data_IF_755780407287
#
_entry.id   IF_755780407287
#
_cell.length_a   1.000
_cell.length_b   1.000
_cell.length_c   1.000
_cell.angle_alpha   90.00
_cell.angle_beta   90.00
_cell.angle_gamma   90.00
#
_symmetry.space_group_name_H-M   'P 1'
#
loop_
_entity.id
_entity.type
_entity.pdbx_description
1 polymer ?
#
# COMPACT_ATOMS: atom_id res chain seq x y z
N UNK A 1 -6.92 47.80 43.44
CA UNK A 1 -5.83 46.78 43.25
C UNK A 1 -6.58 45.15 42.52
N UNK A 2 -5.72 44.22 41.65
CA UNK A 2 -6.22 43.40 41.17
C UNK A 2 -6.18 41.86 41.93
N UNK A 3 -7.19 40.79 42.25
CA UNK A 3 -6.55 39.57 43.38
C UNK A 3 -5.93 38.59 42.53
N UNK A 4 -4.81 38.08 42.28
CA UNK A 4 -4.32 36.70 41.39
C UNK A 4 -5.02 35.57 41.68
N UNK A 5 -5.76 34.73 40.65
CA UNK A 5 -6.16 33.48 40.53
C UNK A 5 -5.57 32.82 41.66
N UNK A 6 -6.50 31.49 42.47
CA UNK A 6 -5.86 30.52 43.15
C UNK A 6 -5.90 29.29 41.95
N UNK A 7 -4.86 28.82 42.11
CA UNK A 7 -4.99 27.30 41.44
C UNK A 7 -5.58 25.91 42.76
N UNK A 8 -6.38 24.91 41.59
CA UNK A 8 -6.57 24.12 42.33
C UNK A 8 -5.56 23.04 43.51
N UNK A 9 -6.04 22.38 43.76
CA UNK A 9 -5.22 21.48 44.59
C UNK A 9 -5.59 20.01 44.42
N UNK A 10 -4.04 19.31 43.62
CA UNK A 10 -4.20 18.15 43.49
C UNK A 10 -4.14 17.29 44.68
N UNK A 11 -4.91 16.12 44.91
CA UNK A 11 -5.02 15.30 46.11
C UNK A 11 -6.55 14.38 45.57
N UNK A 12 -6.04 13.43 44.65
CA UNK A 12 -7.54 12.16 44.84
C UNK A 12 -6.25 10.82 44.00
N UNK A 13 -5.38 10.71 44.99
CA UNK A 13 -5.13 9.01 44.52
C UNK A 13 -5.70 8.17 44.89
N UNK A 14 -6.58 7.47 43.96
CA UNK A 14 -7.30 6.53 44.16
C UNK A 14 -6.62 4.89 43.71
N UNK A 15 -5.86 4.20 45.25
CA UNK A 15 -5.12 3.13 45.22
C UNK A 15 -6.19 1.44 44.29
N UNK A 16 -5.95 1.52 43.38
CA UNK A 16 -6.91 0.41 42.57
C UNK A 16 -6.03 -0.42 42.87
N UNK A 17 -5.95 -1.67 43.64
CA UNK A 17 -5.62 -3.02 43.85
C UNK A 17 -5.81 -4.16 42.44
N UNK A 18 -4.88 -3.96 41.91
CA UNK A 18 -4.09 -4.93 40.95
C UNK A 18 -4.41 -6.59 41.40
N UNK A 19 -5.62 -7.42 41.38
CA UNK A 19 -5.44 -8.60 41.36
C UNK A 19 -5.63 -9.71 40.38
N UNK A 20 -3.74 -10.19 41.21
CA UNK A 20 -2.60 -11.26 40.40
C UNK A 20 -3.27 -12.46 40.33
N UNK A 21 -3.98 -13.39 39.61
CA UNK A 21 -3.85 -14.50 39.05
C UNK A 21 -4.52 -14.66 37.45
N UNK A 22 -3.58 -14.74 36.29
CA UNK A 22 -3.98 -15.38 35.29
C UNK A 22 -3.08 -16.44 34.61
N UNK A 23 -2.72 -17.55 35.24
CA UNK A 23 -1.69 -18.21 34.75
C UNK A 23 -1.83 -18.59 33.04
N UNK A 24 -1.18 -18.42 32.48
CA UNK A 24 -1.06 -19.34 31.12
C UNK A 24 -1.04 -20.51 30.96
N UNK A 25 -1.44 -21.16 30.37
CA UNK A 25 -1.45 -23.06 30.12
C UNK A 25 -0.09 -23.33 29.38
N UNK A 26 0.99 -24.02 29.75
CA UNK A 26 1.76 -24.51 29.35
C UNK A 26 1.37 -25.34 27.71
N UNK A 27 2.69 -24.58 26.84
CA UNK A 27 2.30 -25.01 25.39
C UNK A 27 3.01 -26.29 25.21
N UNK A 28 2.24 -27.48 24.82
CA UNK A 28 2.28 -28.77 24.59
C UNK A 28 2.77 -29.02 23.01
N UNK A 29 4.13 -29.31 23.17
CA UNK A 29 5.11 -29.96 21.83
C UNK A 29 4.58 -30.79 21.04
N UNK A 30 3.97 -30.66 20.46
CA UNK A 30 3.94 -31.94 19.30
C UNK A 30 4.83 -32.67 18.93
N UNK A 31 5.19 -34.13 18.85
CA UNK A 31 6.25 -34.40 18.08
C UNK A 31 5.73 -34.77 16.83
N UNK A 32 7.08 -34.49 15.83
CA UNK A 32 7.16 -34.47 14.36
C UNK A 32 7.31 -35.77 13.87
N UNK A 33 6.13 -36.91 13.54
CA UNK A 33 6.39 -37.71 13.14
C UNK A 33 6.80 -38.12 11.26
N UNK A 34 8.04 -38.96 11.82
CA UNK A 34 8.67 -38.75 10.15
C UNK A 34 8.57 -40.15 9.42
N UNK A 35 7.24 -40.16 8.79
CA UNK A 35 6.76 -41.30 8.13
C UNK A 35 7.88 -41.72 6.72
N UNK A 36 8.83 -42.67 6.71
CA UNK A 36 9.85 -42.99 6.08
C UNK A 36 9.18 -43.98 5.07
N UNK A 37 8.60 -43.37 3.40
CA UNK A 37 7.95 -44.15 2.63
C UNK A 37 9.02 -45.47 1.70
N UNK A 38 9.26 -46.41 2.28
CA UNK A 38 9.82 -47.39 1.33
C UNK A 38 9.54 -47.72 0.26
N UNK A 39 10.02 -48.05 -1.11
CA UNK A 39 9.60 -49.06 -1.96
C UNK A 39 10.03 -49.73 -2.49
N UNK A 40 9.65 -51.10 -3.15
CA UNK A 40 9.95 -52.14 -2.86
C UNK A 40 10.74 -53.01 -4.52
N UNK A 41 11.75 -53.50 -4.55
CA UNK A 41 12.02 -54.06 -5.35
C UNK A 41 12.22 -55.53 -5.84
N UNK A 42 11.35 -56.12 -7.30
CA UNK A 42 11.32 -57.35 -7.54
C UNK A 42 11.83 -57.69 -8.89
N UNK A 43 12.79 -58.67 -8.69
CA UNK A 43 13.04 -59.37 -10.27
C UNK A 43 12.32 -59.15 -11.09
N UNK A 44 12.43 -59.19 -12.70
CA UNK A 44 13.44 -60.03 -13.44
C UNK A 44 12.83 -61.72 -13.94
N UNK A 45 12.63 -61.66 -14.82
CA UNK A 45 13.65 -61.83 -16.40
C UNK A 45 12.52 -61.23 -17.29
N UNK A 46 12.74 -61.06 -18.84
CA UNK A 46 14.08 -61.97 -19.58
C UNK A 46 14.08 -61.84 -20.54
N UNK A 47 14.36 -61.86 -21.90
CA UNK A 47 15.03 -61.48 -23.09
C UNK A 47 14.65 -61.94 -24.65
N UNK A 48 14.86 -61.50 -25.47
CA UNK A 48 15.02 -62.09 -27.16
C UNK A 48 15.08 -61.23 -28.19
N UNK A 49 15.98 -61.37 -29.20
CA UNK A 49 16.25 -61.10 -30.92
C UNK A 49 16.55 -59.69 -31.07
N UNK A 50 17.03 -59.69 -32.03
CA UNK A 50 18.20 -58.80 -32.78
C UNK A 50 16.97 -58.18 -33.91
N UNK A 51 17.33 -57.35 -34.76
CA UNK A 51 18.35 -56.98 -35.51
C UNK A 51 19.36 -55.08 -35.80
N UNK A 52 20.22 -54.89 -36.18
CA UNK A 52 21.35 -54.21 -36.44
C UNK A 52 20.86 -53.59 -37.49
N UNK A 53 20.89 -51.92 -37.64
CA UNK A 53 21.15 -51.10 -38.62
C UNK A 53 22.15 -49.98 -38.92
N UNK A 54 22.70 -49.77 -39.30
CA UNK A 54 23.90 -49.01 -39.75
C UNK A 54 22.88 -47.30 -40.02
N UNK A 55 23.54 -46.69 -39.61
CA UNK A 55 23.25 -44.87 -39.95
C UNK A 55 23.83 -43.75 -39.40
N UNK A 56 24.51 -42.85 -39.84
CA UNK A 56 24.73 -41.55 -39.71
C UNK A 56 25.77 -41.16 -38.20
N UNK A 57 27.17 -40.71 -38.37
CA UNK A 57 27.58 -40.37 -37.59
C UNK A 57 27.32 -38.65 -37.48
N UNK A 58 26.37 -38.44 -36.68
CA UNK A 58 26.07 -36.38 -36.52
C UNK A 58 26.74 -36.07 -34.88
N UNK A 59 27.79 -35.24 -35.64
CA UNK A 59 28.93 -34.60 -34.43
C UNK A 59 27.89 -34.24 -33.26
N UNK A 60 28.32 -34.39 -32.20
CA UNK A 60 27.78 -34.02 -30.57
C UNK A 60 28.26 -32.91 -30.45
N UNK A 61 27.80 -31.88 -31.00
CA UNK A 61 27.96 -30.64 -30.60
C UNK A 61 27.97 -30.62 -29.00
N UNK A 62 28.28 -30.66 -27.92
CA UNK A 62 28.20 -30.45 -26.27
C UNK A 62 27.53 -28.76 -26.32
N UNK A 63 26.28 -28.51 -26.64
CA UNK A 63 25.53 -27.66 -26.00
C UNK A 63 25.86 -27.60 -24.59
N UNK A 64 26.96 -26.39 -24.36
CA UNK A 64 27.24 -25.54 -22.87
C UNK A 64 25.62 -25.27 -22.53
N UNK A 65 25.10 -25.75 -21.16
CA UNK A 65 24.02 -25.44 -20.80
C UNK A 65 24.05 -24.14 -20.41
N UNK A 66 23.19 -23.69 -21.19
CA UNK A 66 22.97 -22.13 -20.88
C UNK A 66 23.09 -21.14 -19.83
N UNK A 67 23.90 -20.55 -19.51
CA UNK A 67 24.26 -19.65 -18.04
C UNK A 67 22.90 -19.28 -18.13
N UNK A 68 22.22 -19.69 -16.92
CA UNK A 68 20.92 -19.09 -16.68
C UNK A 68 20.93 -17.31 -16.52
N UNK A 69 21.02 -16.96 -17.65
CA UNK A 69 20.62 -15.10 -17.48
C UNK A 69 20.09 -14.87 -16.07
N UNK A 70 20.89 -14.16 -15.08
CA UNK A 70 20.36 -13.95 -13.74
C UNK A 70 19.56 -12.73 -13.98
N UNK A 71 18.60 -12.75 -13.40
CA UNK A 71 17.51 -11.70 -13.61
C UNK A 71 17.96 -10.83 -13.14
N UNK A 72 18.28 -9.50 -12.97
CA UNK A 72 18.92 -8.49 -12.47
C UNK A 72 18.09 -8.11 -11.44
N UNK A 73 18.34 -8.10 -10.11
CA UNK A 73 17.72 -7.99 -8.99
C UNK A 73 16.87 -6.39 -9.27
N UNK A 74 16.26 -6.37 -9.09
CA UNK A 74 15.39 -4.68 -8.91
C UNK A 74 15.86 -4.16 -7.66
N UNK A 75 15.94 -2.64 -8.23
CA UNK A 75 16.21 -1.72 -7.21
C UNK A 75 16.22 -2.33 -5.66
N UNK A 76 14.38 -2.19 -5.14
CA UNK A 76 13.68 -2.29 -4.64
C UNK A 76 14.69 -2.90 -3.28
N UNK A 77 14.76 -4.57 -3.31
CA UNK A 77 15.15 -5.53 -2.56
C UNK A 77 17.00 -5.41 -2.59
N UNK A 78 17.75 -5.03 -3.09
CA UNK A 78 18.98 -4.13 -2.95
C UNK A 78 19.14 -3.10 -2.14
N UNK A 79 17.99 -1.83 -2.25
CA UNK A 79 18.07 -0.34 -1.45
C UNK A 79 17.27 -1.43 -0.29
N UNK A 80 16.56 -1.99 -0.13
CA UNK A 80 15.83 -2.80 1.51
C UNK A 80 16.91 -3.83 2.07
N UNK A 81 18.29 -4.41 1.74
CA UNK A 81 19.40 -5.26 1.85
C UNK A 81 20.15 -4.00 2.68
N UNK A 82 20.46 -3.36 2.07
CA UNK A 82 21.53 -1.87 1.80
C UNK A 82 20.89 -1.61 3.26
N UNK A 83 19.48 -1.30 3.54
CA UNK A 83 18.97 -0.28 4.64
C UNK A 83 19.15 -1.28 5.89
N UNK A 84 18.78 -2.67 5.64
CA UNK A 84 18.89 -3.24 7.24
C UNK A 84 19.60 -4.36 7.14
N UNK A 85 20.93 -4.11 6.47
CA UNK A 85 22.47 -4.68 6.94
C UNK A 85 22.88 -5.36 6.22
N UNK A 86 22.43 -6.48 5.29
CA UNK A 86 22.50 -7.62 4.64
C UNK A 86 22.70 -7.47 3.42
N UNK A 87 22.75 -6.61 2.75
CA UNK A 87 23.30 -5.80 1.48
C UNK A 87 24.80 -5.50 1.19
N UNK A 88 25.32 -5.26 -0.03
CA UNK A 88 26.21 -4.90 -0.43
C UNK A 88 26.38 -3.97 -0.55
N UNK A 89 27.69 -3.06 -0.04
CA UNK A 89 27.77 -2.02 -0.45
C UNK A 89 28.02 -0.91 -1.48
N UNK A 90 27.44 -1.63 -2.19
CA UNK A 90 27.22 -0.66 -3.70
C UNK A 90 26.12 -0.40 -4.40
N UNK A 91 25.27 0.60 -5.01
CA UNK A 91 24.16 0.39 -5.54
C UNK A 91 23.92 -0.37 -6.91
N UNK A 92 22.82 -1.17 -7.25
CA UNK A 92 22.75 -1.41 -8.53
C UNK A 92 22.94 -0.47 -9.97
N UNK A 93 22.95 0.69 -9.37
CA UNK A 93 22.96 2.18 -10.33
C UNK A 93 24.58 2.14 -10.75
N UNK A 94 25.69 1.43 -10.10
CA UNK A 94 27.22 2.04 -9.60
C UNK A 94 26.71 3.82 -8.69
N UNK A 95 25.83 4.13 -8.40
CA UNK A 95 25.80 5.49 -7.59
C UNK A 95 26.64 4.73 -6.09
N UNK A 96 26.88 5.59 -5.12
CA UNK A 96 27.04 5.43 -3.91
C UNK A 96 25.91 5.99 -3.21
N UNK A 97 26.05 4.46 -2.61
CA UNK A 97 24.94 4.91 -1.15
C UNK A 97 25.00 6.35 -0.56
N UNK A 98 23.78 7.01 0.01
CA UNK A 98 23.44 8.25 0.69
C UNK A 98 24.01 7.78 2.01
N UNK A 99 24.71 8.69 2.81
CA UNK A 99 25.50 8.78 4.03
C UNK A 99 24.47 8.90 5.18
N UNK A 100 24.10 7.10 5.42
CA UNK A 100 22.64 7.46 6.44
C UNK A 100 23.63 6.43 7.41
N UNK A 101 23.55 7.17 8.98
CA UNK A 101 23.91 7.12 10.27
C UNK A 101 23.46 5.45 10.41
N UNK A 102 24.36 5.11 10.96
CA UNK A 102 23.89 3.20 11.18
C UNK A 102 23.37 2.70 13.11
N UNK A 103 22.24 2.18 13.07
CA UNK A 103 21.84 1.81 14.69
C UNK A 103 22.83 0.05 14.44
N UNK A 104 24.00 0.23 15.29
CA UNK A 104 24.80 -1.08 15.46
C UNK A 104 24.50 -1.25 16.95
N UNK A 105 23.98 -3.18 16.55
CA UNK A 105 24.08 -3.70 17.95
C UNK A 105 25.56 -5.31 17.48
N UNK A 106 26.30 -5.01 18.34
CA UNK A 106 27.51 -5.36 18.30
C UNK A 106 27.12 -7.14 18.50
N UNK A 107 26.61 -7.08 19.48
CA UNK A 107 26.22 -8.51 20.28
C UNK A 107 24.90 -9.67 19.31
N UNK A 108 24.78 -8.78 18.40
CA UNK A 108 23.76 -9.48 17.25
C UNK A 108 23.94 -9.03 15.85
N UNK A 109 25.11 -9.12 15.12
CA UNK A 109 25.65 -8.83 13.83
C UNK A 109 24.79 -7.89 13.07
N UNK A 110 24.05 -7.17 13.73
CA UNK A 110 23.13 -6.27 13.49
C UNK A 110 23.54 -4.98 13.16
N UNK A 111 23.05 -4.06 11.95
CA UNK A 111 23.22 -2.56 11.15
C UNK A 111 21.65 -2.04 10.85
N UNK A 112 21.54 -2.21 11.36
CA UNK A 112 19.85 -1.10 10.23
C UNK A 112 20.51 0.53 10.33
N UNK A 113 20.12 0.55 9.10
CA UNK A 113 20.80 2.40 8.79
C UNK A 113 19.36 3.15 9.68
N UNK A 114 19.32 4.02 9.94
CA UNK A 114 18.29 4.96 11.00
C UNK A 114 17.22 5.82 10.10
N UNK A 115 16.87 5.13 9.50
CA UNK A 115 15.38 5.62 8.69
C UNK A 115 14.40 5.07 9.20
N UNK A 116 13.17 6.36 8.64
CA UNK A 116 11.94 5.81 8.60
C UNK A 116 10.76 5.36 7.53
N UNK A 117 10.50 4.39 7.45
CA UNK A 117 9.88 3.96 6.62
C UNK A 117 8.34 4.61 6.38
N UNK A 118 8.01 5.42 5.68
CA UNK A 118 6.79 6.46 5.56
C UNK A 118 5.58 5.57 4.33
N UNK A 119 4.80 4.67 4.96
CA UNK A 119 3.99 4.39 3.88
C UNK A 119 2.45 4.76 3.58
N UNK A 120 2.10 5.55 2.48
CA UNK A 120 1.19 6.12 1.94
C UNK A 120 0.29 5.49 0.95
N UNK A 121 -0.99 5.25 0.97
CA UNK A 121 -2.03 5.25 -0.28
C UNK A 121 -3.12 5.93 -0.04
N UNK A 122 -3.48 6.32 -1.16
CA UNK A 122 -4.57 7.15 -1.34
C UNK A 122 -5.93 6.51 -2.09
N UNK A 123 -7.05 6.53 -1.78
CA UNK A 123 -8.36 6.13 -2.14
C UNK A 123 -9.34 7.24 -2.10
N UNK A 124 -10.68 7.07 -2.19
CA UNK A 124 -12.29 7.82 -2.70
C UNK A 124 -11.66 8.97 -3.25
N UNK A 125 -10.79 8.88 -4.19
CA UNK A 125 -10.13 10.46 -4.96
C UNK A 125 -11.27 10.51 -5.80
N UNK A 126 -11.57 11.99 -5.44
CA UNK A 126 -12.66 12.91 -6.66
C UNK A 126 -11.76 14.23 -7.05
N UNK A 127 -12.13 13.94 -8.41
CA UNK A 127 -11.56 14.70 -9.63
C UNK A 127 -12.54 15.36 -10.43
N UNK A 128 -12.24 16.49 -10.75
CA UNK A 128 -13.25 16.99 -11.52
C UNK A 128 -12.58 17.77 -12.47
N UNK A 129 -12.91 18.60 -13.60
CA UNK A 129 -11.89 19.55 -14.39
C UNK A 129 -11.26 20.64 -13.72
N UNK A 130 -11.04 21.25 -12.87
CA UNK A 130 -10.87 21.79 -12.10
C UNK A 130 -9.71 21.63 -10.68
N UNK A 131 -9.93 20.26 -10.62
CA UNK A 131 -8.42 19.14 -10.09
C UNK A 131 -9.08 18.23 -9.01
N UNK A 132 -8.66 18.16 -7.90
CA UNK A 132 -8.60 16.76 -7.25
C UNK A 132 -9.31 17.57 -5.87
N UNK A 133 -10.84 17.64 -5.70
CA UNK A 133 -11.70 18.05 -4.53
C UNK A 133 -11.00 17.87 -3.51
N UNK A 134 -11.38 16.41 -3.52
CA UNK A 134 -11.45 15.51 -1.60
C UNK A 134 -10.75 14.12 -2.30
N UNK A 135 -10.49 13.48 -1.20
CA UNK A 135 -9.73 11.94 -1.42
C UNK A 135 -9.37 11.61 -0.12
N UNK A 136 -9.29 9.96 0.26
CA UNK A 136 -8.63 9.69 1.81
C UNK A 136 -6.97 9.44 1.58
N UNK A 137 -6.53 9.69 2.50
CA UNK A 137 -4.61 9.52 2.45
C UNK A 137 -4.48 8.10 3.67
N UNK A 138 -3.94 7.25 3.74
CA UNK A 138 -3.65 6.39 5.00
C UNK A 138 -1.69 7.07 4.57
N UNK A 139 -1.51 7.32 6.39
CA UNK A 139 -0.79 7.34 6.58
C UNK A 139 0.03 5.87 7.48
N UNK A 140 0.98 5.20 7.30
CA UNK A 140 1.77 4.56 8.48
C UNK A 140 3.12 4.76 8.42
N UNK A 141 3.77 4.65 9.67
CA UNK A 141 4.80 4.66 10.11
C UNK A 141 5.62 3.96 11.49
N UNK A 142 6.58 3.48 10.46
CA UNK A 142 7.82 2.42 10.60
C UNK A 142 8.99 2.83 10.77
N UNK A 143 9.55 3.22 12.56
CA UNK A 143 11.00 3.39 12.49
C UNK A 143 12.33 2.26 12.85
N UNK A 144 13.24 2.90 13.00
CA UNK A 144 14.26 1.76 12.90
C UNK A 144 14.60 1.93 14.19
N UNK A 145 14.80 3.04 14.99
CA UNK A 145 14.98 3.25 16.05
C UNK A 145 14.39 2.33 16.93
N UNK A 146 13.21 1.96 16.70
CA UNK A 146 11.65 1.61 17.59
C UNK A 146 12.38 0.30 17.41
N UNK A 147 12.63 -0.58 16.63
CA UNK A 147 13.10 -1.76 16.42
C UNK A 147 14.24 -1.93 16.70
N UNK A 148 15.28 -1.45 16.57
CA UNK A 148 16.47 -1.67 17.30
C UNK A 148 16.19 -1.47 18.75
N UNK A 149 15.45 -0.75 19.74
CA UNK A 149 14.72 -0.70 20.86
C UNK A 149 14.45 -2.04 20.91
N UNK A 150 13.67 -2.60 20.61
CA UNK A 150 13.01 -3.66 20.70
C UNK A 150 13.77 -4.99 20.79
N UNK A 151 14.87 -4.73 20.12
CA UNK A 151 15.91 -5.62 19.70
C UNK A 151 17.10 -5.32 21.24
N UNK A 152 17.39 -4.24 21.86
CA UNK A 152 18.28 -4.38 23.15
C UNK A 152 16.87 -5.08 24.30
N UNK A 153 16.00 -5.44 23.97
CA UNK A 153 15.27 -6.02 25.19
C UNK A 153 15.25 -7.36 25.30
N UNK A 154 15.29 -8.30 26.50
CA UNK A 154 15.65 -9.45 26.23
C UNK A 154 14.19 -10.08 25.92
N UNK A 155 14.15 -11.08 25.38
CA UNK A 155 12.96 -12.08 24.31
C UNK A 155 11.96 -11.69 25.03
N UNK A 156 11.89 -12.50 26.77
CA UNK A 156 10.88 -11.97 27.55
C UNK A 156 9.99 -11.13 27.57
N UNK A 157 10.53 -9.98 27.01
CA UNK A 157 10.48 -8.46 27.43
C UNK A 157 9.69 -7.70 26.19
N UNK A 158 10.27 -8.18 24.67
CA UNK A 158 10.00 -7.51 23.49
C UNK A 158 8.35 -7.54 23.85
N UNK A 159 7.93 -6.16 23.38
CA UNK A 159 6.46 -6.04 23.23
C UNK A 159 6.62 -5.74 21.60
N UNK A 160 6.41 -7.27 20.85
CA UNK A 160 6.36 -7.33 19.49
C UNK A 160 4.93 -6.85 18.58
N UNK A 161 3.87 -6.60 19.52
CA UNK A 161 2.72 -6.31 19.08
C UNK A 161 2.47 -5.17 18.10
N UNK A 162 1.39 -5.08 17.60
CA UNK A 162 1.09 -4.05 16.21
C UNK A 162 1.61 -2.81 16.77
N UNK A 163 1.82 -2.07 17.88
CA UNK A 163 1.92 -1.21 17.82
C UNK A 163 3.59 -0.21 17.54
N UNK A 164 4.20 -1.16 16.78
CA UNK A 164 5.55 -0.56 16.18
C UNK A 164 5.41 0.23 14.47
N UNK A 165 4.19 -0.06 14.10
CA UNK A 165 3.46 -0.16 12.70
C UNK A 165 2.58 1.91 13.45
N UNK A 166 2.69 2.93 13.41
CA UNK A 166 1.74 4.09 13.50
C UNK A 166 1.37 4.40 12.81
N UNK A 167 -0.55 3.80 12.47
CA UNK A 167 -1.11 4.46 11.08
C UNK A 167 -2.06 5.54 12.02
N UNK A 168 -2.65 6.12 10.81
CA UNK A 168 -3.47 7.30 10.77
C UNK A 168 -4.12 7.22 9.22
N UNK A 169 -5.47 7.49 9.12
CA UNK A 169 -6.17 7.43 8.33
C UNK A 169 -6.68 8.52 8.40
N UNK A 170 -6.61 9.66 7.14
CA UNK A 170 -7.15 11.22 6.73
C UNK A 170 -7.72 11.36 5.29
N UNK A 171 -9.48 11.76 5.96
CA UNK A 171 -10.40 12.50 5.27
C UNK A 171 -9.95 13.78 4.27
N UNK A 172 -9.68 13.78 3.57
CA UNK A 172 -9.32 15.39 3.11
C UNK A 172 -10.24 15.96 2.46
N UNK A 173 -10.52 17.22 2.73
CA UNK A 173 -11.15 18.14 1.93
C UNK A 173 -12.72 17.88 2.03
N UNK A 174 -13.33 17.01 2.84
CA UNK A 174 -14.66 16.23 2.40
C UNK A 174 -15.15 15.93 4.17
N UNK A 175 -16.02 17.21 4.07
CA UNK A 175 -16.62 17.67 5.68
C UNK A 175 -18.35 17.36 5.39
N UNK A 176 -18.27 16.54 4.68
CA UNK A 176 -19.71 16.55 4.81
C UNK A 176 -20.48 14.87 4.76
N UNK A 177 -19.41 13.91 3.88
CA UNK A 177 -20.08 12.60 3.43
C UNK A 177 -19.71 11.99 4.71
N UNK A 178 -20.73 10.59 4.76
CA UNK A 178 -20.80 9.86 6.07
C UNK A 178 -19.89 9.18 6.06
N UNK A 179 -19.47 9.99 7.83
CA UNK A 179 -18.30 9.11 8.24
C UNK A 179 -18.23 7.41 8.88
N UNK A 180 -19.46 7.34 8.84
CA UNK A 180 -19.95 5.98 9.42
C UNK A 180 -19.36 4.71 8.65
N UNK A 181 -19.70 5.12 7.15
CA UNK A 181 -18.81 4.05 6.31
C UNK A 181 -17.57 4.06 6.07
N UNK A 182 -16.48 4.70 6.86
CA UNK A 182 -15.15 5.58 7.28
C UNK A 182 -14.87 4.56 8.31
N UNK A 183 -15.25 4.59 8.83
CA UNK A 183 -14.93 4.13 10.24
C UNK A 183 -14.11 2.71 10.42
N UNK A 184 -14.32 1.97 9.25
CA UNK A 184 -13.95 0.63 9.02
C UNK A 184 -12.16 0.98 9.63
N UNK A 185 -11.84 2.02 9.59
CA UNK A 185 -9.64 2.12 9.62
C UNK A 185 -9.79 1.18 11.02
N UNK A 186 -8.41 0.13 10.56
CA UNK A 186 -8.74 -0.60 12.14
C UNK A 186 -7.22 -0.85 12.78
N UNK A 187 -6.45 0.75 12.42
CA UNK A 187 -5.40 0.68 13.00
C UNK A 187 -4.67 1.83 13.74
N UNK A 188 -5.83 2.55 14.15
CA UNK A 188 -6.07 3.70 15.40
C UNK A 188 -7.16 4.88 14.70
N UNK A 189 -7.09 5.98 14.97
CA UNK A 189 -8.44 7.21 14.67
C UNK A 189 -7.83 7.72 13.47
N UNK A 190 -9.12 7.75 12.75
CA UNK A 190 -9.29 8.86 11.74
C UNK A 190 -9.40 10.24 11.93
N UNK A 191 -9.29 11.28 10.86
CA UNK A 191 -9.71 12.57 11.24
C UNK A 191 -9.62 12.88 9.98
N UNK A 192 -11.08 13.98 9.72
CA UNK A 192 -10.99 15.07 8.73
C UNK A 192 -9.89 16.33 8.97
N UNK A 193 -9.31 16.89 7.67
CA UNK A 193 -8.84 17.45 7.68
C UNK A 193 -8.58 18.69 6.01
N UNK A 194 -8.09 19.99 6.08
CA UNK A 194 -7.90 20.26 4.76
C UNK A 194 -6.62 20.04 4.44
N UNK A 195 -6.25 20.42 3.19
CA UNK A 195 -4.75 19.91 2.35
C UNK A 195 -4.09 20.87 2.84
N UNK A 196 -3.98 22.08 3.28
CA UNK A 196 -2.75 22.87 3.73
C UNK A 196 -2.01 22.23 4.94
N UNK A 197 -3.81 21.44 6.10
CA UNK A 197 -3.28 21.08 7.53
C UNK A 197 -2.12 19.65 7.39
N UNK A 198 -3.25 19.46 5.78
CA UNK A 198 -2.53 17.44 5.91
C UNK A 198 -0.88 17.55 5.48
N UNK A 199 -0.73 18.77 5.03
CA UNK A 199 0.57 19.19 3.98
C UNK A 199 1.36 19.38 5.39
N UNK A 200 1.46 20.61 6.47
CA UNK A 200 1.95 20.71 7.25
C UNK A 200 2.44 19.38 8.25
N UNK A 201 1.36 18.68 8.42
CA UNK A 201 1.42 17.83 9.20
C UNK A 201 2.22 16.67 8.54
N UNK A 202 2.41 16.34 7.48
CA UNK A 202 3.33 15.02 6.93
C UNK A 202 4.75 16.18 7.09
N UNK A 203 4.78 17.18 6.86
CA UNK A 203 6.01 17.74 7.34
C UNK A 203 6.80 17.59 8.82
N UNK A 204 5.88 17.95 9.46
CA UNK A 204 5.66 17.57 11.12
C UNK A 204 6.08 16.21 11.63
N UNK A 205 5.99 14.98 10.42
CA UNK A 205 6.31 13.82 10.29
C UNK A 205 7.47 13.33 9.89
N UNK A 206 8.07 14.05 9.06
CA UNK A 206 9.83 13.82 8.27
C UNK A 206 10.40 14.61 7.91
N UNK A 207 10.09 16.06 8.93
CA UNK A 207 11.11 17.13 9.22
C UNK A 207 12.33 16.40 10.31
N UNK A 208 13.35 17.08 9.95
CA UNK A 208 15.13 16.60 10.23
C UNK A 208 14.98 14.38 10.12
N UNK A 209 14.59 14.10 9.62
CA UNK A 209 14.57 12.16 9.39
C UNK A 209 15.07 11.93 8.06
N UNK A 210 15.56 10.82 8.00
CA UNK A 210 15.77 9.94 6.56
C UNK A 210 14.72 9.36 6.65
N UNK A 211 13.78 9.56 5.76
CA UNK A 211 12.49 8.95 5.39
C UNK A 211 12.28 8.25 3.71
N UNK A 212 12.19 6.81 4.04
CA UNK A 212 11.71 5.75 2.68
C UNK A 212 11.09 5.71 2.75
N UNK A 213 10.32 6.30 1.79
CA UNK A 213 8.63 6.48 0.87
C UNK A 213 8.24 5.03 0.62
N UNK A 214 7.33 4.57 1.18
CA UNK A 214 6.89 3.30 0.69
C UNK A 214 5.22 3.17 0.26
N UNK A 215 5.21 2.57 -0.88
CA UNK A 215 4.08 2.26 -1.39
C UNK A 215 3.57 1.18 -2.40
N UNK A 216 2.73 1.00 -3.07
CA UNK A 216 2.23 -0.13 -3.93
C UNK A 216 1.21 -0.12 -5.57
N UNK A 217 2.01 -0.01 -5.97
CA UNK A 217 1.84 0.39 -7.40
C UNK A 217 1.99 2.06 -7.60
N UNK A 218 2.53 2.74 -7.19
CA UNK A 218 3.15 3.97 -7.01
C UNK A 218 3.08 5.06 -7.93
N UNK A 219 2.33 5.22 -8.80
CA UNK A 219 1.97 5.46 -10.31
C UNK A 219 0.82 6.88 -9.68
N UNK A 220 0.13 6.48 -9.19
CA UNK A 220 -1.40 6.86 -8.72
C UNK A 220 -1.38 7.88 -7.81
N UNK A 221 -0.25 7.45 -6.62
CA UNK A 221 -0.03 8.10 -5.47
C UNK A 221 1.12 9.24 -5.85
N UNK A 222 1.79 8.89 -6.62
CA UNK A 222 3.39 10.22 -7.17
C UNK A 222 2.64 10.93 -7.84
N UNK A 223 1.25 10.55 -8.72
CA UNK A 223 0.65 11.37 -9.39
C UNK A 223 -0.36 12.08 -8.79
N UNK A 224 -1.06 12.16 -7.68
CA UNK A 224 -2.16 12.73 -7.15
C UNK A 224 -0.81 13.65 -5.94
N UNK A 225 0.28 13.40 -5.45
CA UNK A 225 0.73 14.05 -4.29
C UNK A 225 1.25 14.97 -4.98
N UNK A 226 2.03 14.90 -6.44
CA UNK A 226 2.66 15.93 -7.51
C UNK A 226 1.81 17.02 -7.98
N UNK A 227 0.28 16.43 -8.44
CA UNK A 227 -0.71 17.67 -8.30
C UNK A 227 -1.05 18.49 -7.09
N UNK A 228 -1.08 17.62 -6.35
CA UNK A 228 -1.99 18.34 -4.38
C UNK A 228 -0.35 19.15 -4.06
N UNK A 229 0.28 19.41 -4.65
CA UNK A 229 1.71 19.78 -4.27
C UNK A 229 1.86 19.61 -2.85
N UNK A 230 2.34 18.16 -2.90
CA UNK A 230 2.51 17.59 -1.65
C UNK A 230 4.02 16.83 -1.93
N UNK A 231 5.39 17.06 -1.37
CA UNK A 231 6.68 17.24 -1.34
C UNK A 231 7.15 16.33 -0.10
N UNK A 232 7.90 14.97 -0.19
CA UNK A 232 8.23 14.72 0.97
C UNK A 232 9.74 14.35 0.58
N UNK A 233 10.60 14.87 0.25
CA UNK A 233 11.83 14.62 -0.29
C UNK A 233 12.18 13.29 0.18
N UNK A 234 11.82 12.29 0.07
CA UNK A 234 12.35 11.02 0.77
C UNK A 234 13.79 10.27 -0.38
N UNK A 235 14.81 9.80 0.73
CA UNK A 235 15.86 9.77 0.50
C UNK A 235 16.21 8.44 -0.37
N UNK A 236 14.78 7.56 -0.63
CA UNK A 236 14.61 6.33 -1.57
C UNK A 236 12.87 5.89 -1.28
N UNK A 237 12.39 5.89 -2.54
CA UNK A 237 10.83 5.88 -2.84
C UNK A 237 11.19 3.59 -3.16
N UNK A 238 10.58 3.09 -2.24
CA UNK A 238 10.03 1.42 -2.46
C UNK A 238 8.47 0.98 -3.02
N UNK A 239 8.47 0.89 -4.29
CA UNK A 239 7.08 -0.15 -4.56
C UNK A 239 7.18 -1.38 -4.39
N UNK A 240 6.40 -1.57 -3.46
CA UNK A 240 6.18 -3.24 -2.86
C UNK A 240 5.83 -4.18 -4.53
N UNK A 241 4.89 -3.55 -5.26
CA UNK A 241 4.45 -4.20 -6.39
C UNK A 241 5.92 -4.85 -7.38
N UNK A 242 6.70 -3.68 -7.38
CA UNK A 242 7.89 -3.91 -8.36
C UNK A 242 8.76 -4.67 -7.18
N UNK A 243 8.90 -5.08 -6.05
CA UNK A 243 10.39 -5.00 -5.42
C UNK A 243 10.06 -7.08 -5.38
N UNK A 244 8.44 -7.28 -5.13
CA UNK A 244 7.80 -8.86 -5.54
C UNK A 244 7.64 -8.95 -7.12
N UNK A 245 7.63 -8.15 -7.99
CA UNK A 245 7.26 -8.63 -9.50
C UNK A 245 7.82 -10.22 -9.80
N UNK A 246 9.36 -10.46 -9.19
CA UNK A 246 10.12 -11.31 -10.07
C UNK A 246 9.62 -12.74 -8.90
N UNK A 247 8.87 -12.78 -7.73
CA UNK A 247 8.47 -13.65 -7.19
C UNK A 247 7.33 -14.23 -7.37
N UNK A 248 6.22 -13.13 -7.86
CA UNK A 248 4.67 -13.72 -8.14
C UNK A 248 4.09 -12.84 -9.16
N UNK A 249 3.25 -14.07 -9.90
CA UNK A 249 2.57 -13.98 -10.50
C UNK A 249 1.24 -12.67 -10.59
N UNK A 250 0.99 -12.84 -9.45
CA UNK A 250 -0.13 -11.76 -9.01
C UNK A 250 0.46 -10.41 -7.70
N UNK A 251 0.37 -9.40 -7.88
CA UNK A 251 1.33 -8.45 -7.14
C UNK A 251 0.40 -7.28 -6.57
N UNK A 252 -0.65 -7.65 -6.66
CA UNK A 252 -1.48 -7.08 -5.72
C UNK A 252 -1.53 -6.99 -4.30
N UNK A 253 -2.18 -6.25 -3.44
CA UNK A 253 -1.63 -6.06 -2.09
C UNK A 253 -2.53 -6.89 -1.26
N UNK A 254 -3.79 -7.56 -1.81
CA UNK A 254 -4.52 -8.90 -1.16
C UNK A 254 -4.28 -10.39 -1.18
N UNK A 255 -3.94 -10.40 -2.32
CA UNK A 255 -2.70 -11.40 -3.06
C UNK A 255 -1.26 -11.55 -2.08
N UNK A 256 -0.47 -10.29 -1.80
CA UNK A 256 0.43 -10.57 -1.00
C UNK A 256 -0.01 -11.15 0.30
N UNK A 257 -0.60 -10.12 0.89
CA UNK A 257 -1.32 -10.54 2.30
C UNK A 257 -1.53 -11.78 2.57
N UNK A 258 -2.43 -12.75 1.30
CA UNK A 258 -2.57 -14.29 1.86
C UNK A 258 -1.33 -15.00 1.37
N UNK A 259 -0.39 -14.49 0.37
CA UNK A 259 0.56 -15.45 0.55
C UNK A 259 1.66 -15.26 1.81
N UNK A 260 1.93 -13.87 2.35
CA UNK A 260 2.72 -13.73 3.55
C UNK A 260 1.63 -14.55 4.40
N UNK A 261 1.01 -14.70 4.63
CA UNK A 261 -0.19 -14.79 6.06
C UNK A 261 0.32 -13.88 6.69
N UNK A 262 -0.23 -12.67 6.08
CA UNK A 262 -0.64 -11.10 6.87
C UNK A 262 -2.18 -11.60 7.29
N UNK A 263 -2.66 -11.15 8.86
CA UNK A 263 -4.28 -11.23 9.13
C UNK A 263 -4.53 -10.08 8.78
N UNK A 264 -5.59 -10.52 7.59
CA UNK A 264 -6.50 -9.14 7.32
C UNK A 264 -7.95 -9.77 7.03
N UNK A 265 -9.09 -8.54 7.37
CA UNK A 265 -10.41 -8.53 6.67
C UNK A 265 -11.13 -8.78 5.73
N UNK A 266 -11.64 -8.90 5.18
CA UNK A 266 -12.59 -9.12 3.88
C UNK A 266 -12.49 -7.64 4.02
N UNK A 267 -13.49 -6.89 4.42
CA UNK A 267 -13.83 -5.51 5.02
C UNK A 267 -12.89 -4.87 5.09
N UNK A 268 -11.29 -4.84 5.36
CA UNK A 268 -10.25 -3.77 5.59
C UNK A 268 -9.71 -3.36 4.60
N UNK A 269 -9.44 -3.74 3.40
CA UNK A 269 -8.94 -3.36 2.03
C UNK A 269 -9.94 -1.90 1.50
N UNK A 270 -9.44 -1.66 0.80
CA UNK A 270 -10.28 0.02 -0.15
C UNK A 270 -10.48 0.52 1.45
N UNK A 271 -9.56 0.91 1.96
CA UNK A 271 -9.33 2.22 3.20
C UNK A 271 -7.89 2.43 3.30
N UNK A 272 -7.28 3.52 2.81
CA UNK A 272 -6.16 3.74 2.52
C UNK A 272 -4.94 3.97 3.90
N UNK A 273 -5.74 4.71 5.03
CA UNK A 273 -4.95 3.75 6.57
C UNK A 273 -4.93 2.48 6.20
N UNK A 274 -5.78 2.25 6.49
CA UNK A 274 -5.50 -0.15 6.60
C UNK A 274 -4.59 -0.54 5.47
N UNK A 275 -4.46 0.38 4.23
CA UNK A 275 -4.14 -0.37 3.12
C UNK A 275 -2.23 0.64 3.19
N UNK A 276 -2.14 1.25 3.15
CA UNK A 276 -0.92 1.82 4.05
C UNK A 276 0.17 0.90 5.33
N UNK A 277 -0.94 0.54 6.21
CA UNK A 277 -0.23 -0.10 7.38
C UNK A 277 -0.19 -1.99 6.71
N UNK A 278 -0.89 -2.08 5.92
CA UNK A 278 -1.01 -3.46 5.43
C UNK A 278 0.52 -3.61 4.18
N UNK A 279 0.60 -2.36 3.68
CA UNK A 279 1.87 -2.20 2.68
C UNK A 279 3.08 -1.91 3.34
N UNK A 280 3.52 -1.54 4.89
CA UNK A 280 4.23 -1.32 5.54
C UNK A 280 4.86 -3.17 5.87
N UNK A 281 3.33 -3.81 6.43
CA UNK A 281 3.78 -5.20 6.86
C UNK A 281 3.89 -6.67 5.92
N UNK A 282 3.69 -5.83 4.45
CA UNK A 282 4.22 -6.46 3.40
C UNK A 282 5.58 -6.07 2.90
N UNK A 283 6.00 -4.88 3.57
CA UNK A 283 7.65 -4.76 3.15
C UNK A 283 8.28 -5.57 4.08
N UNK A 284 8.10 -5.89 5.38
CA UNK A 284 8.57 -6.30 6.36
C UNK A 284 8.85 -8.00 5.98
N UNK A 285 7.71 -8.33 5.51
CA UNK A 285 7.76 -9.97 4.80
C UNK A 285 8.81 -10.02 3.48
N UNK A 286 8.57 -8.87 2.47
CA UNK A 286 9.43 -8.92 1.48
C UNK A 286 11.14 -8.74 1.86
N UNK A 287 11.23 -8.46 2.85
CA UNK A 287 12.62 -7.93 3.79
C UNK A 287 13.06 -9.67 4.32
N UNK A 288 11.91 -10.51 5.34
CA UNK A 288 12.36 -11.76 6.26
C UNK A 288 12.61 -12.66 4.46
N UNK A 289 11.72 -12.60 3.74
CA UNK A 289 11.91 -13.48 2.51
C UNK A 289 13.80 -13.19 1.87
N UNK A 290 13.78 -11.98 1.73
CA UNK A 290 14.80 -11.78 0.53
C UNK A 290 15.96 -12.25 1.46
N UNK A 291 16.03 -11.98 2.71
CA UNK A 291 17.25 -11.93 3.71
C UNK A 291 17.35 -13.92 3.80
N UNK A 292 16.23 -14.56 3.79
CA UNK A 292 15.78 -16.04 3.89
C UNK A 292 16.92 -16.33 2.37
N UNK A 293 16.45 -15.95 1.13
CA UNK A 293 16.77 -16.27 -0.05
C UNK A 293 17.97 -16.10 -0.19
N UNK A 294 18.57 -15.04 0.14
CA UNK A 294 19.79 -14.77 -0.14
C UNK A 294 20.91 -14.72 0.85
N UNK A 295 20.95 -14.84 2.34
CA UNK A 295 21.63 -16.01 3.05
C UNK A 295 21.79 -17.51 3.55
N UNK A 296 20.84 -18.08 2.89
CA UNK A 296 20.59 -19.59 2.73
C UNK A 296 20.26 -20.09 3.99
N UNK A 297 19.78 -19.33 5.02
CA UNK A 297 19.11 -19.49 6.26
C UNK A 297 20.15 -19.38 7.59
N UNK A 298 21.44 -20.25 7.24
CA UNK A 298 22.33 -20.35 7.90
C UNK A 298 22.58 -19.27 9.24
N UNK A 299 22.60 -18.43 8.76
CA UNK A 299 22.72 -17.36 9.80
C UNK A 299 21.75 -16.19 9.53
N UNK A 300 20.36 -15.80 10.20
CA UNK A 300 19.57 -15.06 10.19
C UNK A 300 19.53 -13.85 11.08
N UNK A 301 19.84 -12.38 10.01
CA UNK A 301 19.59 -11.39 11.62
C UNK A 301 18.32 -11.36 11.90
N UNK A 302 18.71 -10.98 13.77
CA UNK A 302 18.24 -10.77 14.97
C UNK A 302 16.63 -9.96 14.33
N UNK A 303 16.15 -9.36 13.54
CA UNK A 303 15.58 -8.56 12.97
C UNK A 303 13.86 -9.17 12.31
N UNK A 304 15.00 -10.93 11.74
CA UNK A 304 13.78 -10.90 11.00
C UNK A 304 12.71 -11.86 12.05
N UNK A 305 12.64 -12.79 13.19
CA UNK A 305 11.63 -13.14 13.86
C UNK A 305 11.04 -12.00 14.97
N UNK A 306 11.33 -10.79 14.66
CA UNK A 306 10.41 -9.24 14.93
C UNK A 306 9.55 -8.66 13.65
N UNK A 307 10.14 -8.85 12.55
CA UNK A 307 9.59 -8.28 11.34
C UNK A 307 8.31 -9.50 10.84
N UNK A 308 8.33 -10.57 10.99
CA UNK A 308 7.34 -12.03 10.97
C UNK A 308 6.59 -11.38 12.30
N UNK A 309 6.96 -11.30 13.57
CA UNK A 309 5.89 -11.42 14.28
C UNK A 309 5.00 -9.61 14.34
N UNK A 310 5.53 -8.86 13.84
CA UNK A 310 4.96 -7.42 13.72
C UNK A 310 3.98 -7.47 12.36
N UNK A 311 4.62 -8.07 11.30
CA UNK A 311 3.48 -8.26 10.19
C UNK A 311 2.80 -9.40 10.43
N UNK A 312 2.68 -10.51 11.29
CA UNK A 312 1.85 -11.72 11.07
C UNK A 312 0.72 -11.09 13.00
N UNK A 313 1.13 -9.96 13.34
CA UNK A 313 0.60 -9.48 14.16
C UNK A 313 -1.18 -9.71 14.37
N UNK A 314 -1.97 -9.86 15.06
CA UNK A 314 -3.76 -9.46 14.90
C UNK A 314 -4.05 -8.42 14.59
N UNK A 315 -5.18 -7.96 14.28
CA UNK A 315 -5.02 -6.58 14.64
C UNK A 315 -5.57 -6.02 15.35
N UNK A 316 -5.51 -4.91 15.95
CA UNK A 316 -6.07 -4.31 17.38
C UNK A 316 -7.37 -4.56 17.56
N UNK A 317 -7.73 -5.05 19.14
CA UNK A 317 -9.16 -5.52 19.38
C UNK A 317 -9.55 -3.79 19.25
N UNK A 318 -10.86 -3.48 18.76
CA UNK A 318 -12.01 -2.29 18.17
C UNK A 318 -12.03 -1.24 19.77
N UNK A 319 -12.34 -1.94 21.01
CA UNK A 319 -11.99 -1.57 22.50
C UNK A 319 -10.69 -1.32 23.03
N UNK A 320 -9.60 -1.24 22.81
CA UNK A 320 -8.51 -0.91 22.75
C UNK A 320 -8.14 0.57 21.94
N UNK A 321 -8.59 0.62 20.90
CA UNK A 321 -8.53 1.52 19.96
C UNK A 321 -9.35 2.70 20.15
N UNK A 322 -10.43 2.18 20.78
CA UNK A 322 -11.51 3.33 21.56
C UNK A 322 -11.09 4.23 22.36
N UNK A 323 -10.39 3.61 23.65
CA UNK A 323 -9.23 4.43 24.43
C UNK A 323 -7.89 5.61 24.04
N UNK A 324 -7.46 5.74 23.04
CA UNK A 324 -7.71 6.88 21.94
C UNK A 324 -8.26 8.03 21.84
N UNK A 325 -9.46 8.13 22.77
CA UNK A 325 -9.98 8.81 22.82
C UNK A 325 -10.95 9.27 21.66
N UNK A 326 -12.31 10.01 21.76
CA UNK A 326 -13.13 10.01 20.86
C UNK A 326 -12.50 10.33 19.06
N UNK A 327 -12.78 9.68 18.23
CA UNK A 327 -12.15 9.96 16.49
C UNK A 327 -12.59 11.47 16.61
N UNK A 328 -11.66 12.49 16.38
CA UNK A 328 -11.84 13.55 16.16
C UNK A 328 -12.29 14.01 14.79
N UNK A 329 -13.19 13.63 14.19
CA UNK A 329 -14.19 13.37 13.03
C UNK A 329 -14.63 14.67 12.74
N UNK A 330 -14.86 15.73 13.19
CA UNK A 330 -15.15 17.03 13.22
C UNK A 330 -14.09 17.88 12.98
N UNK A 331 -13.93 18.37 11.48
CA UNK A 331 -13.40 19.58 11.35
C UNK A 331 -13.25 20.66 12.09
N UNK A 332 -12.64 21.27 12.74
CA UNK A 332 -12.39 22.63 13.60
C UNK A 332 -12.87 23.79 12.62
N UNK A 333 -13.89 24.89 13.69
CA UNK A 333 -14.51 26.01 12.63
C UNK A 333 -13.89 26.53 11.30
N UNK A 334 -12.40 26.84 11.97
CA UNK A 334 -11.55 27.22 11.27
C UNK A 334 -10.72 26.85 9.68
N UNK A 335 -11.11 25.03 10.11
CA UNK A 335 -10.66 24.41 8.95
C UNK A 335 -11.96 23.97 8.11
N UNK A 336 -13.15 24.54 8.40
CA UNK A 336 -14.35 24.13 7.52
C UNK A 336 -14.27 25.14 6.88
N UNK A 337 -14.42 25.94 7.38
CA UNK A 337 -14.31 27.53 6.74
C UNK A 337 -13.27 27.58 5.67
N UNK A 338 -12.24 26.92 5.87
CA UNK A 338 -10.82 26.81 4.92
C UNK A 338 -11.37 25.67 3.23
N UNK A 339 -11.97 24.52 4.02
CA UNK A 339 -12.60 23.81 2.58
C UNK A 339 -13.97 24.36 2.28
N UNK A 340 -14.57 24.98 3.07
CA UNK A 340 -15.86 25.56 1.73
C UNK A 340 -14.98 26.70 1.24
N UNK A 341 -13.90 27.46 1.61
CA UNK A 341 -13.13 28.12 0.63
C UNK A 341 -12.72 27.68 -0.61
N UNK A 342 -11.90 26.58 -0.26
CA UNK A 342 -11.07 25.98 -1.14
C UNK A 342 -12.19 25.64 -2.46
N UNK A 343 -13.45 24.70 -1.87
CA UNK A 343 -14.91 24.20 -2.87
C UNK A 343 -15.13 25.32 -3.89
N UNK A 344 -15.23 26.70 -3.07
CA UNK A 344 -15.57 27.60 -3.78
C UNK A 344 -15.14 28.02 -5.41
N UNK A 345 -13.61 27.90 -4.72
CA UNK A 345 -12.88 28.54 -5.81
C UNK A 345 -12.44 27.09 -6.99
N UNK A 346 -12.57 26.14 -6.59
CA UNK A 346 -12.38 24.77 -7.56
C UNK A 346 -14.07 24.72 -8.15
N UNK A 347 -14.74 25.08 -7.76
CA UNK A 347 -16.66 25.11 -8.76
C UNK A 347 -16.75 26.63 -9.17
N UNK A 348 -15.52 27.58 -9.09
CA UNK A 348 -15.53 28.74 -9.77
C UNK A 348 -14.33 28.66 -10.87
N UNK A 349 -13.73 27.52 -11.42
CA UNK A 349 -12.62 27.31 -11.76
C UNK A 349 -13.48 26.32 -12.61
N UNK A 350 -14.30 25.52 -12.25
CA UNK A 350 -14.69 24.13 -13.09
C UNK A 350 -15.73 25.40 -14.32
N UNK A 351 -17.00 26.11 -13.26
CA UNK A 351 -17.99 26.63 -14.05
C UNK A 351 -16.74 27.30 -15.08
N UNK A 352 -15.55 28.11 -15.15
CA UNK A 352 -14.62 28.80 -16.01
C UNK A 352 -14.25 27.12 -17.47
N UNK A 353 -14.57 26.43 -16.98
CA UNK A 353 -13.72 25.38 -17.70
C UNK A 353 -15.20 24.29 -18.57
N UNK A 354 -16.59 25.06 -18.14
CA UNK A 354 -17.54 24.26 -18.73
C UNK A 354 -18.20 25.40 -19.60
N UNK A 355 -17.78 26.71 -19.40
CA UNK A 355 -18.60 27.83 -20.30
C UNK A 355 -17.28 27.24 -21.57
N UNK A 356 -17.80 27.26 -23.20
CA UNK A 356 -17.02 27.22 -24.13
C UNK A 356 -16.55 28.29 -24.28
N UNK A 357 -15.14 28.69 -24.88
CA UNK A 357 -14.55 29.77 -25.10
C UNK A 357 -15.60 30.71 -26.08
N UNK A 358 -14.84 31.77 -26.02
CA UNK A 358 -15.89 32.74 -26.92
C UNK A 358 -15.71 32.39 -28.32
N UNK A 359 -14.52 31.74 -28.60
CA UNK A 359 -14.31 31.13 -29.67
C UNK A 359 -14.70 29.73 -30.57
N UNK A 360 -14.95 28.92 -29.07
CA UNK A 360 -16.04 27.70 -29.52
C UNK A 360 -17.70 28.39 -29.31
N UNK A 361 -17.85 29.59 -28.68
CA UNK A 361 -19.47 29.76 -29.17
C UNK A 361 -19.97 30.71 -30.09
N UNK A 362 -18.66 31.39 -30.96
CA UNK A 362 -18.36 32.11 -32.21
C UNK A 362 -18.32 31.03 -33.25
N UNK A 363 -17.93 29.68 -33.05
CA UNK A 363 -17.40 28.58 -34.18
C UNK A 363 -18.91 27.72 -34.31
N UNK A 364 -19.42 27.74 -32.95
CA UNK A 364 -21.21 26.72 -33.16
C UNK A 364 -22.01 27.98 -33.91
N UNK A 365 -21.99 29.46 -33.03
CA UNK A 365 -22.49 29.84 -34.42
C UNK A 365 -22.32 30.22 -35.32
N UNK A 366 -21.15 30.43 -35.74
CA UNK A 366 -20.68 30.43 -37.68
C UNK A 366 -21.19 29.02 -38.38
N UNK A 367 -21.25 28.13 -37.73
CA UNK A 367 -21.37 26.79 -38.22
C UNK A 367 -22.95 26.72 -38.31
N UNK A 368 -24.02 27.03 -37.43
CA UNK A 368 -25.35 27.18 -37.51
C UNK A 368 -25.81 28.25 -38.40
N UNK A 369 -24.72 29.18 -38.87
CA UNK A 369 -25.23 29.97 -40.05
C UNK A 369 -24.82 29.63 -41.08
N UNK A 370 -24.12 28.21 -41.22
CA UNK A 370 -23.45 27.89 -42.42
C UNK A 370 -23.88 26.77 -43.29
N UNK A 371 -24.93 26.55 -42.17
CA UNK A 371 -25.59 25.42 -42.38
C UNK A 371 -27.42 26.01 -42.62
N UNK A 372 -27.26 26.49 -43.51
CA UNK A 372 -28.60 26.45 -44.40
C UNK A 372 -28.51 25.57 -45.60
N UNK A 373 -29.49 24.44 -45.40
CA UNK A 373 -29.74 23.43 -45.72
C UNK A 373 -29.56 24.21 -47.42
N UNK A 374 -28.81 23.92 -48.30
CA UNK A 374 -28.88 23.65 -49.61
C UNK A 374 -30.18 22.79 -49.99
N UNK A 375 -31.47 23.13 -49.92
CA UNK A 375 -32.03 22.16 -50.40
C UNK A 375 -31.96 21.33 -51.91
N UNK A 376 -31.92 20.30 -52.01
CA UNK A 376 -31.58 19.78 -53.61
C UNK A 376 -33.05 20.39 -53.89
N UNK A 377 -33.36 20.66 -55.07
CA UNK A 377 -35.07 21.16 -55.72
C UNK A 377 -35.37 19.51 -55.69
N UNK A 378 -36.73 19.77 -54.94
CA UNK A 378 -37.35 18.92 -54.84
C UNK A 378 -38.25 18.52 -55.96
N UNK A 379 -37.84 18.96 -57.29
CA UNK A 379 -39.06 18.59 -58.35
C UNK A 379 -38.78 16.88 -59.01
N UNK A 380 -37.59 16.84 -58.55
CA UNK A 380 -37.36 15.57 -59.19
C UNK A 380 -36.46 14.47 -58.25
N UNK A 381 -37.74 13.62 -57.54
CA UNK A 381 -37.11 12.12 -57.47
C UNK A 381 -38.69 11.32 -56.37
N UNK A 382 -39.02 10.59 -57.23
CA UNK A 382 -40.02 10.00 -56.41
C UNK A 382 -40.24 8.44 -56.20
N UNK A 383 -40.08 8.28 -54.59
CA UNK A 383 -39.46 6.94 -54.26
C UNK A 383 -40.48 6.16 -54.50
N UNK A 384 -39.97 4.95 -55.24
CA UNK A 384 -40.69 3.71 -55.77
C UNK A 384 -40.85 2.48 -54.48
N UNK A 385 -41.07 2.92 -53.41
CA UNK A 385 -40.81 1.81 -52.42
C UNK A 385 -41.82 2.01 -51.18
N UNK A 386 -43.46 2.77 -52.07
CA UNK A 386 -44.27 3.44 -50.98
C UNK A 386 -44.95 1.83 -50.71
N UNK A 387 -45.28 1.00 -51.81
CA UNK A 387 -46.46 0.11 -52.31
C UNK A 387 -46.37 -0.85 -51.41
N UNK A 388 -45.66 -1.39 -50.12
CA UNK A 388 -45.21 -2.55 -49.76
C UNK A 388 -45.26 -2.41 -48.03
N UNK A 389 -46.28 -1.97 -47.46
CA UNK A 389 -47.16 -2.44 -46.14
C UNK A 389 -47.95 -2.51 -45.65
N UNK A 390 -48.80 -3.92 -46.18
CA UNK A 390 -50.33 -4.53 -45.99
C UNK A 390 -50.40 -4.71 -43.97
N UNK A 391 -51.46 -4.27 -43.78
CA UNK A 391 -52.20 -4.09 -42.59
C UNK A 391 -52.33 -5.75 -42.14
N UNK A 392 -52.00 -6.26 -41.02
CA UNK A 392 -52.39 -7.43 -40.47
C UNK A 392 -52.29 -6.97 -38.71
N UNK A 393 -52.88 -6.76 -38.10
CA UNK A 393 -54.14 -7.85 -37.30
C UNK A 393 -53.45 -8.38 -36.33
N UNK A 394 -54.04 -8.75 -35.24
CA UNK A 394 -54.11 -9.46 -34.25
C UNK A 394 -52.61 -9.14 -32.95
N UNK A 395 -52.42 -9.46 -31.85
CA UNK A 395 -53.59 -9.60 -31.13
C UNK A 395 -53.34 -9.13 -29.40
N UNK A 396 -54.60 -9.79 -28.47
CA UNK A 396 -54.53 -9.16 -27.22
C UNK A 396 -54.42 -10.20 -26.28
N UNK A 397 -53.56 -9.79 -25.19
CA UNK A 397 -53.44 -9.98 -23.93
C UNK A 397 -53.33 -11.19 -23.65
N UNK A 398 -52.99 -12.34 -22.30
CA UNK A 398 -52.82 -11.23 -21.20
C UNK A 398 -51.25 -11.04 -20.63
#
# INVERSE_FOLDING_TARGET
>A
MFARPRLPRLNAIHKCKLSSTLAWPPIQTIPYSSKRRRRSETHELAALAQPSIQGSQRSRTTRVRGVKRRQSETHEPATLAWLLGYGDQVQPSGAPWPDLSKLVLENANLSLRHVRFLSIDIDALHKDKAGIRQFDIGVSILDTEQIYLQLKLPPKRRNLGAHLIKSRHYIVEDARRDIENRINFSFGGCRVMSLPKLRQKLKDKIEGRNVVLVMHGAATEVSVMKSLNINLNPVFTIDTTTAVRHLFKRTNLHCLLKEYKIPHGFRSLHHAGNDAHFILRVLLMIAVRHVREKLGGTQLPDWVPVFETVARSPKPELEEMRKEGPLRITPGYKELKQMERRREVLERIARKLEKPSKEEEEMMLRSMVQVQPAFPDCDAMSPSWADHYTISQYGILP
#
